data_IF_239779670750
#
_entry.id   IF_239779670750
#
_cell.length_a   1.000
_cell.length_b   1.000
_cell.length_c   1.000
_cell.angle_alpha   90.00
_cell.angle_beta   90.00
_cell.angle_gamma   90.00
#
_symmetry.space_group_name_H-M   'P 1'
#
loop_
_entity.id
_entity.type
_entity.pdbx_description
1 polymer ?
#
# COMPACT_ATOMS: atom_id res chain seq x y z
N UNK A 1 66.42 32.24 20.18
CA UNK A 1 66.77 32.31 18.41
C UNK A 1 65.26 32.62 17.81
N UNK A 2 64.52 33.74 18.09
CA UNK A 2 65.08 34.83 17.64
C UNK A 2 64.56 34.99 16.67
N UNK A 3 63.08 36.16 16.58
CA UNK A 3 63.09 36.88 15.84
C UNK A 3 64.06 37.94 15.59
N UNK A 4 64.26 38.85 14.02
CA UNK A 4 63.56 40.01 14.13
C UNK A 4 62.37 40.64 13.12
N UNK A 5 61.66 41.32 13.07
CA UNK A 5 61.10 42.56 12.98
C UNK A 5 61.52 43.38 11.70
N UNK A 6 61.06 44.40 10.95
CA UNK A 6 59.57 45.15 11.13
C UNK A 6 59.67 45.69 9.74
N UNK A 7 58.85 46.71 8.98
CA UNK A 7 57.53 47.03 9.25
C UNK A 7 56.26 47.75 8.83
N UNK A 8 55.06 47.46 7.85
CA UNK A 8 54.57 48.31 6.96
C UNK A 8 53.09 48.88 7.26
N UNK A 9 52.43 49.59 8.12
CA UNK A 9 51.04 49.68 7.91
C UNK A 9 50.17 50.21 6.97
N UNK A 10 49.00 49.76 6.28
CA UNK A 10 47.89 50.70 6.83
C UNK A 10 46.41 49.33 6.40
N UNK A 11 45.73 50.46 7.33
CA UNK A 11 44.29 49.65 7.85
C UNK A 11 43.46 49.66 6.70
N UNK A 12 42.30 48.44 6.50
CA UNK A 12 41.16 48.75 6.31
C UNK A 12 39.74 48.16 7.41
N UNK A 13 38.94 48.34 7.89
CA UNK A 13 38.34 47.57 8.85
C UNK A 13 37.14 46.81 8.50
N UNK A 14 37.14 46.16 8.80
CA UNK A 14 35.64 45.12 8.61
C UNK A 14 34.87 45.10 9.46
N UNK A 15 33.74 44.91 10.38
CA UNK A 15 33.79 44.69 11.99
C UNK A 15 32.61 43.40 12.35
N UNK A 16 33.13 42.79 12.98
CA UNK A 16 32.58 41.78 13.87
C UNK A 16 31.15 41.65 13.78
N UNK A 17 30.77 40.31 14.14
CA UNK A 17 29.57 40.25 14.73
C UNK A 17 28.45 40.07 13.66
N UNK A 18 27.68 38.86 13.24
CA UNK A 18 26.74 38.48 13.84
C UNK A 18 25.92 36.95 14.16
N UNK A 19 26.53 36.44 15.17
CA UNK A 19 26.17 34.65 14.92
C UNK A 19 25.09 34.39 15.70
N UNK A 20 23.99 34.23 14.88
CA UNK A 20 22.62 33.54 14.90
C UNK A 20 22.20 32.74 16.42
N UNK A 21 21.20 33.38 16.92
CA UNK A 21 20.62 32.44 18.20
C UNK A 21 19.82 31.64 17.41
N UNK A 22 19.89 30.17 17.37
CA UNK A 22 19.03 29.04 17.44
C UNK A 22 17.70 29.23 18.42
N UNK A 23 16.60 29.81 17.84
CA UNK A 23 15.06 29.97 18.33
C UNK A 23 14.84 28.45 18.82
N UNK A 24 15.13 27.19 19.19
CA UNK A 24 14.37 26.08 19.22
C UNK A 24 12.81 26.15 19.49
N UNK A 25 11.92 26.21 18.83
CA UNK A 25 10.85 26.03 19.02
C UNK A 25 10.31 24.92 19.10
N UNK A 26 9.65 24.71 20.92
CA UNK A 26 8.96 23.17 21.39
C UNK A 26 8.06 23.40 20.75
N UNK A 27 7.12 22.50 20.56
CA UNK A 27 6.27 22.13 19.47
C UNK A 27 4.87 22.35 20.94
N UNK A 28 4.11 22.96 20.68
CA UNK A 28 2.96 23.63 21.74
C UNK A 28 2.00 22.20 21.81
N UNK A 29 2.00 21.02 22.74
CA UNK A 29 1.23 20.63 23.34
C UNK A 29 -0.41 20.92 23.68
N UNK A 30 -1.11 21.50 22.33
CA UNK A 30 -2.53 22.22 23.37
C UNK A 30 -3.24 20.57 23.27
N UNK A 31 -3.54 19.89 24.78
CA UNK A 31 -4.35 19.00 25.38
C UNK A 31 -6.01 19.30 24.69
N UNK A 32 -6.34 19.62 23.66
CA UNK A 32 -7.98 19.60 23.51
C UNK A 32 -8.43 17.78 23.14
N UNK A 33 -8.70 17.11 24.55
CA UNK A 33 -8.96 16.26 24.77
C UNK A 33 -10.76 16.45 24.55
N UNK A 34 -11.30 15.86 22.94
CA UNK A 34 -12.70 15.51 23.08
C UNK A 34 -12.65 14.14 24.61
N UNK A 35 -14.27 14.83 24.73
CA UNK A 35 -14.08 13.64 25.93
C UNK A 35 -14.77 12.37 25.36
N UNK A 36 -14.06 11.41 25.49
CA UNK A 36 -14.20 10.32 25.10
C UNK A 36 -15.52 9.31 25.47
N UNK A 37 -16.59 9.92 25.35
CA UNK A 37 -17.66 9.19 25.14
C UNK A 37 -17.43 7.70 24.89
N UNK A 38 -17.49 6.55 25.69
CA UNK A 38 -17.73 5.73 25.22
C UNK A 38 -18.54 5.06 23.72
N UNK A 39 -18.21 5.60 22.47
CA UNK A 39 -19.06 5.48 21.26
C UNK A 39 -18.92 3.82 21.35
N UNK A 40 -19.86 3.48 21.37
CA UNK A 40 -20.80 1.88 21.60
C UNK A 40 -19.97 1.04 19.98
N UNK A 41 -19.50 -0.13 20.42
CA UNK A 41 -19.02 -0.51 18.62
C UNK A 41 -20.13 -0.38 18.22
N UNK A 42 -19.79 -0.12 16.72
CA UNK A 42 -20.25 0.12 15.59
C UNK A 42 -20.08 -1.36 14.69
N UNK A 43 -20.16 -2.02 15.93
CA UNK A 43 -20.24 -3.39 15.35
C UNK A 43 -21.85 -3.82 14.02
N UNK A 44 -21.79 -2.96 13.50
CA UNK A 44 -23.02 -3.44 12.36
C UNK A 44 -21.89 -3.38 10.90
N UNK A 45 -21.98 -4.86 10.81
CA UNK A 45 -21.35 -5.64 9.70
C UNK A 45 -22.32 -5.36 8.59
N UNK A 46 -22.47 -4.15 7.81
CA UNK A 46 -22.85 -3.42 7.09
C UNK A 46 -22.10 -3.83 5.64
N UNK A 47 -22.61 -4.12 4.34
CA UNK A 47 -21.88 -4.24 3.24
C UNK A 47 -21.64 -2.39 2.76
N UNK A 48 -20.42 -2.51 2.53
CA UNK A 48 -19.60 -0.93 2.25
C UNK A 48 -19.91 -0.73 0.69
N UNK A 49 -20.00 0.37 0.29
CA UNK A 49 -19.93 0.98 -1.14
C UNK A 49 -18.86 1.67 -1.16
N UNK A 50 -17.85 1.55 -2.35
CA UNK A 50 -16.97 2.14 -2.61
C UNK A 50 -17.03 2.79 -4.05
N UNK A 51 -16.64 3.89 -4.20
CA UNK A 51 -16.99 4.84 -5.46
C UNK A 51 -15.75 4.76 -5.82
N UNK A 52 -15.13 4.27 -7.17
CA UNK A 52 -13.91 4.14 -7.69
C UNK A 52 -13.70 5.13 -8.14
N UNK A 53 -12.28 6.13 -8.39
CA UNK A 53 -11.77 6.81 -8.29
C UNK A 53 -12.21 8.33 -7.92
N UNK A 54 -13.49 8.09 -7.01
CA UNK A 54 -13.73 9.38 -5.87
C UNK A 54 -13.68 9.44 -4.75
N UNK A 55 -14.46 10.51 -3.63
CA UNK A 55 -14.33 10.87 -3.01
C UNK A 55 -15.69 10.14 -2.07
N UNK A 56 -14.80 9.60 -1.01
CA UNK A 56 -16.04 8.58 -0.41
C UNK A 56 -16.86 9.52 0.77
N UNK A 57 -18.03 9.25 0.33
CA UNK A 57 -18.95 9.42 1.45
C UNK A 57 -18.97 8.83 2.99
N UNK A 58 -18.35 7.72 3.20
CA UNK A 58 -18.21 7.61 4.45
C UNK A 58 -16.78 7.65 5.10
N UNK A 59 -16.65 7.70 5.98
CA UNK A 59 -15.19 7.50 6.43
C UNK A 59 -14.38 6.31 6.87
N UNK A 60 -13.47 5.74 6.18
CA UNK A 60 -12.92 4.48 6.03
C UNK A 60 -11.93 4.78 7.34
N UNK A 61 -11.19 4.22 7.74
CA UNK A 61 -10.08 4.32 8.56
C UNK A 61 -8.67 3.94 7.60
N UNK A 62 -7.30 4.77 8.40
CA UNK A 62 -6.37 4.72 7.62
C UNK A 62 -5.29 4.27 7.28
N UNK A 63 -5.13 3.86 6.27
CA UNK A 63 -3.90 2.88 5.68
C UNK A 63 -2.57 2.64 6.81
N UNK A 64 -2.98 3.32 7.79
CA UNK A 64 -1.29 3.24 8.98
C UNK A 64 -1.32 2.34 9.73
N UNK A 65 -0.53 1.46 9.47
CA UNK A 65 0.13 0.53 10.26
C UNK A 65 0.65 0.78 11.84
N UNK A 66 0.51 0.17 12.81
CA UNK A 66 1.10 0.33 13.91
C UNK A 66 1.14 -1.03 14.64
N UNK A 67 2.26 -1.31 14.93
CA UNK A 67 3.03 -2.73 16.02
C UNK A 67 3.66 -2.19 17.12
N UNK A 68 3.65 -0.79 17.53
CA UNK A 68 3.61 -0.20 19.00
C UNK A 68 3.24 -0.53 20.31
N UNK A 69 3.42 -1.49 21.07
CA UNK A 69 2.64 -2.06 22.18
C UNK A 69 2.75 -0.61 23.31
N UNK A 70 3.23 0.30 23.50
CA UNK A 70 2.77 1.48 24.37
C UNK A 70 2.53 2.85 23.45
N UNK A 71 1.73 3.56 23.54
CA UNK A 71 1.82 5.16 23.98
C UNK A 71 3.17 5.46 24.86
N UNK A 72 3.22 6.77 24.58
CA UNK A 72 4.97 7.21 25.23
C UNK A 72 4.29 7.56 26.48
N UNK A 73 2.96 7.67 26.97
CA UNK A 73 2.35 7.73 28.11
C UNK A 73 1.99 6.57 29.02
N UNK A 74 1.38 5.61 28.14
CA UNK A 74 1.58 4.23 29.05
C UNK A 74 2.61 3.17 28.90
N UNK A 75 3.68 3.52 28.27
CA UNK A 75 4.98 2.66 28.51
C UNK A 75 5.78 2.71 29.99
N UNK A 76 6.12 3.03 30.55
CA UNK A 76 6.60 3.67 32.11
C UNK A 76 5.34 2.74 33.14
N UNK A 77 4.48 3.06 33.11
CA UNK A 77 3.54 2.85 34.36
C UNK A 77 3.06 1.28 33.66
N UNK A 78 2.87 0.65 32.64
CA UNK A 78 2.51 -0.84 32.02
C UNK A 78 3.98 -1.83 32.02
N UNK A 79 4.97 -1.16 31.78
CA UNK A 79 6.32 -1.37 32.04
C UNK A 79 6.53 -1.95 33.20
N UNK A 80 6.73 -1.02 34.20
CA UNK A 80 7.08 -1.16 35.57
C UNK A 80 5.91 -2.04 36.54
N UNK A 81 4.80 -2.21 35.79
CA UNK A 81 3.83 -3.22 36.50
C UNK A 81 4.25 -4.55 35.82
N UNK A 82 4.59 -4.96 35.20
CA UNK A 82 5.00 -5.70 34.19
C UNK A 82 6.25 -6.52 35.46
N UNK A 83 7.05 -6.03 34.82
CA UNK A 83 8.37 -5.79 35.78
C UNK A 83 7.95 -6.14 37.71
N UNK A 84 7.59 -5.45 38.45
CA UNK A 84 6.80 -5.45 39.83
C UNK A 84 5.82 -6.53 39.92
N UNK A 85 5.40 -7.16 39.31
CA UNK A 85 4.50 -8.29 38.82
C UNK A 85 5.48 -9.51 39.37
N UNK A 86 6.86 -9.69 39.09
CA UNK A 86 7.84 -10.44 39.35
C UNK A 86 8.43 -11.05 40.70
N UNK A 87 8.13 -11.77 41.43
CA UNK A 87 7.79 -11.57 42.99
C UNK A 87 9.62 -10.98 43.32
N UNK A 88 11.25 -11.28 42.97
CA UNK A 88 11.93 -10.45 43.63
C UNK A 88 12.26 -9.26 43.34
N UNK A 89 11.68 -8.63 42.22
CA UNK A 89 11.32 -7.09 41.63
C UNK A 89 10.89 -6.38 43.15
N UNK A 90 9.07 -7.33 43.35
CA UNK A 90 8.48 -6.63 44.23
C UNK A 90 8.99 -6.59 45.82
N UNK A 91 10.00 -7.97 46.08
CA UNK A 91 10.89 -7.67 47.78
C UNK A 91 11.66 -6.62 47.30
N UNK A 92 12.60 -7.07 46.23
CA UNK A 92 13.18 -5.64 46.77
C UNK A 92 12.91 -4.25 47.23
N UNK A 93 11.89 -4.08 46.20
CA UNK A 93 10.29 -3.08 46.34
C UNK A 93 10.60 -2.78 47.77
N UNK A 94 10.10 -3.77 48.29
CA UNK A 94 9.41 -3.93 49.55
C UNK A 94 10.66 -3.68 51.00
N UNK A 95 11.49 -4.15 50.88
CA UNK A 95 13.31 -4.28 51.50
C UNK A 95 13.66 -2.81 51.11
N UNK A 96 13.70 -2.13 49.90
CA UNK A 96 14.08 -0.99 49.53
C UNK A 96 13.11 0.15 50.42
N UNK A 97 12.05 0.15 50.14
CA UNK A 97 10.93 1.12 50.88
C UNK A 97 10.53 0.78 52.76
N UNK A 98 11.08 -0.33 52.96
CA UNK A 98 11.23 -0.53 54.60
C UNK A 98 11.97 0.37 55.42
N UNK A 99 13.47 1.08 54.41
CA UNK A 99 14.58 1.78 54.62
C UNK A 99 13.90 3.00 55.14
N UNK A 100 12.61 3.48 54.28
CA UNK A 100 12.16 4.92 54.88
C UNK A 100 12.15 5.03 55.94
N UNK A 101 11.52 4.18 56.87
CA UNK A 101 11.16 4.27 58.01
C UNK A 101 12.51 4.09 59.23
N UNK A 102 12.77 5.20 59.59
CA UNK A 102 14.22 5.34 60.18
C UNK A 102 14.12 4.56 61.44
N UNK A 103 13.49 3.93 61.73
CA UNK A 103 13.40 2.76 63.04
C UNK A 103 13.51 1.41 62.38
N UNK A 104 13.80 1.61 60.84
CA UNK A 104 13.39 -0.40 60.57
C UNK A 104 15.07 0.00 59.69
N UNK A 105 15.72 0.86 59.59
CA UNK A 105 16.78 1.26 58.82
C UNK A 105 18.66 0.53 59.11
N UNK A 106 19.13 -0.30 58.30
CA UNK A 106 19.84 -0.77 58.95
C UNK A 106 21.55 -0.15 58.19
N UNK A 107 21.67 0.42 56.91
CA UNK A 107 22.88 0.77 56.36
C UNK A 107 22.09 2.13 55.60
N UNK A 108 22.59 2.61 54.39
CA UNK A 108 22.57 3.17 53.65
C UNK A 108 21.44 3.24 53.09
N UNK A 109 20.67 4.14 52.19
CA UNK A 109 19.61 4.25 51.46
C UNK A 109 19.72 3.44 49.63
N UNK A 110 20.86 3.76 49.77
CA UNK A 110 21.53 3.62 48.07
C UNK A 110 22.14 1.95 48.04
N UNK A 111 22.28 1.66 49.47
CA UNK A 111 22.64 -0.36 49.30
C UNK A 111 21.60 -0.89 48.65
N UNK A 112 20.21 -0.66 48.78
CA UNK A 112 18.59 -1.33 48.70
C UNK A 112 18.23 -0.62 47.42
N UNK A 113 18.33 0.73 47.39
CA UNK A 113 18.04 1.03 45.76
C UNK A 113 18.56 0.68 44.91
N UNK A 114 19.78 1.01 44.99
CA UNK A 114 20.84 1.20 43.66
C UNK A 114 20.39 0.10 42.65
N UNK A 115 20.13 -1.65 43.49
CA UNK A 115 20.69 -2.70 42.51
C UNK A 115 19.17 -3.01 42.14
N UNK A 116 18.25 -2.60 42.65
CA UNK A 116 17.07 -2.15 42.18
C UNK A 116 16.61 -1.55 40.79
N UNK A 117 16.98 -0.13 41.16
CA UNK A 117 17.25 0.57 39.85
C UNK A 117 18.19 -0.19 39.03
N UNK A 118 18.92 -0.57 38.80
CA UNK A 118 19.73 -0.97 37.97
C UNK A 118 18.95 -1.93 37.28
N UNK A 119 18.56 -2.71 37.88
CA UNK A 119 17.83 -4.06 37.12
C UNK A 119 16.46 -3.57 36.27
N UNK A 120 15.79 -3.10 36.70
CA UNK A 120 15.09 -2.14 36.31
C UNK A 120 15.03 -1.04 35.61
N UNK A 121 16.14 -0.62 35.60
CA UNK A 121 16.90 0.06 33.99
C UNK A 121 17.17 -0.70 33.20
N UNK A 122 17.47 -1.80 33.08
CA UNK A 122 18.10 -2.59 32.10
C UNK A 122 16.62 -3.26 31.48
N UNK A 123 15.76 -3.64 32.22
CA UNK A 123 14.40 -4.08 31.64
C UNK A 123 13.81 -3.13 31.22
N UNK A 124 13.21 -1.79 31.80
CA UNK A 124 12.68 -0.53 30.85
C UNK A 124 13.26 -0.28 29.77
N UNK A 125 15.07 -0.21 29.46
CA UNK A 125 15.91 0.23 28.47
C UNK A 125 15.34 -1.07 27.51
N UNK A 126 15.58 -1.87 27.71
CA UNK A 126 15.25 -3.34 26.65
C UNK A 126 14.18 -3.09 26.16
N UNK A 127 12.70 -3.08 26.82
CA UNK A 127 11.29 -2.60 26.30
C UNK A 127 11.40 -1.29 25.47
N UNK A 128 11.87 -0.81 25.60
CA UNK A 128 11.93 0.67 25.18
C UNK A 128 12.84 0.79 23.70
N UNK A 129 13.85 0.27 23.58
CA UNK A 129 14.72 -0.24 22.59
C UNK A 129 13.64 -0.80 21.51
N UNK A 130 13.03 -2.29 22.04
CA UNK A 130 12.36 -3.14 21.21
C UNK A 130 10.93 -2.56 20.41
N UNK A 131 10.59 -1.52 21.49
CA UNK A 131 9.35 -1.04 20.59
C UNK A 131 9.71 0.59 20.13
N UNK A 132 10.80 1.09 19.77
CA UNK A 132 11.64 2.14 19.49
C UNK A 132 12.05 1.49 18.12
N UNK A 133 12.12 0.32 17.72
CA UNK A 133 12.94 -0.67 16.72
C UNK A 133 11.39 -0.82 15.69
N UNK A 134 10.23 -1.36 16.56
CA UNK A 134 9.39 -1.44 15.64
C UNK A 134 7.95 -0.09 15.76
N UNK A 135 8.09 0.44 16.31
CA UNK A 135 8.07 1.84 15.72
C UNK A 135 8.54 2.57 14.46
N UNK A 136 10.47 2.48 14.61
CA UNK A 136 10.90 2.51 12.84
C UNK A 136 10.74 1.67 12.09
N UNK A 137 10.25 0.58 12.11
CA UNK A 137 9.92 -0.41 11.13
C UNK A 137 8.74 0.26 10.18
N UNK A 138 7.67 0.09 11.40
CA UNK A 138 5.96 0.61 10.85
C UNK A 138 6.25 2.48 10.28
N UNK A 139 7.14 3.05 10.78
CA UNK A 139 7.41 4.30 9.68
C UNK A 139 8.23 4.42 8.68
N UNK A 140 9.20 3.30 8.60
CA UNK A 140 9.47 2.79 7.53
C UNK A 140 8.39 1.97 6.13
N UNK A 141 7.80 1.49 6.86
CA UNK A 141 6.25 0.89 5.76
C UNK A 141 5.73 1.76 5.55
N UNK A 142 4.92 2.46 6.15
CA UNK A 142 3.85 3.29 6.23
C UNK A 142 4.52 4.70 5.32
N UNK A 143 5.37 4.78 4.62
CA UNK A 143 6.13 5.59 4.52
C UNK A 143 6.82 5.05 2.58
N UNK A 144 6.33 3.76 2.53
CA UNK A 144 6.46 3.10 1.14
C UNK A 144 5.99 3.98 0.23
N UNK A 145 6.45 4.12 -1.09
CA UNK A 145 5.62 4.95 -1.96
C UNK A 145 4.88 4.24 -3.06
N UNK A 146 3.83 4.51 -3.33
CA UNK A 146 3.16 4.09 -4.17
C UNK A 146 1.97 4.79 -5.31
N UNK A 147 2.32 4.35 -6.57
CA UNK A 147 1.67 5.61 -7.80
C UNK A 147 0.15 5.08 -7.61
N UNK A 148 -0.60 6.72 -7.82
CA UNK A 148 -1.85 5.98 -7.78
C UNK A 148 -2.79 7.19 -9.11
N UNK A 149 -3.92 6.39 -9.59
CA UNK A 149 -4.20 7.21 -10.93
C UNK A 149 -5.36 8.50 -10.50
N UNK A 150 -5.15 9.49 -10.62
CA UNK A 150 -6.08 10.97 -10.07
C UNK A 150 -6.74 11.15 -11.09
N UNK A 151 -7.67 10.98 -11.40
CA UNK A 151 -8.78 11.15 -12.57
C UNK A 151 -9.51 12.97 -12.22
N UNK A 152 -9.28 13.76 -13.17
CA UNK A 152 -8.96 15.07 -13.24
C UNK A 152 -7.96 16.07 -13.01
N UNK A 153 -8.42 17.87 -12.92
CA UNK A 153 -7.05 18.46 -12.79
C UNK A 153 -6.30 18.15 -11.55
N UNK A 154 -4.97 18.20 -10.86
CA UNK A 154 -4.42 18.00 -10.13
C UNK A 154 -5.20 20.14 -9.00
N UNK A 155 -5.99 19.13 -8.22
CA UNK A 155 -6.77 20.63 -7.40
C UNK A 155 -5.88 21.05 -6.62
N UNK A 156 -4.88 22.42 -7.12
CA UNK A 156 -4.20 23.39 -6.05
C UNK A 156 -3.31 22.38 -5.74
N UNK A 157 -2.63 21.56 -5.42
CA UNK A 157 -1.28 20.68 -4.82
C UNK A 157 -0.29 20.55 -5.55
N UNK A 158 1.12 21.10 -4.76
CA UNK A 158 2.33 20.65 -5.33
C UNK A 158 2.12 19.98 -6.29
N UNK A 159 2.67 20.50 -8.13
CA UNK A 159 3.01 20.15 -9.24
C UNK A 159 4.31 19.18 -9.02
N UNK A 160 4.88 18.33 -7.48
CA UNK A 160 6.10 18.00 -7.30
C UNK A 160 5.79 16.45 -7.58
N UNK A 161 4.98 16.02 -7.28
CA UNK A 161 4.66 14.40 -7.14
C UNK A 161 3.15 13.99 -8.24
N UNK A 162 3.50 14.96 -9.49
CA UNK A 162 2.14 14.41 -10.33
C UNK A 162 3.84 13.57 -11.96
N UNK A 163 3.73 12.60 -12.32
CA UNK A 163 4.53 12.23 -13.37
C UNK A 163 3.43 13.56 -14.42
N UNK A 164 4.57 13.22 -15.43
CA UNK A 164 3.52 14.39 -16.76
C UNK A 164 3.05 13.47 -17.79
N UNK A 165 3.35 11.85 -17.42
CA UNK A 165 2.62 10.90 -18.50
C UNK A 165 0.94 11.35 -18.27
N UNK A 166 0.12 11.69 -19.29
CA UNK A 166 -0.81 11.42 -19.47
C UNK A 166 -0.88 10.02 -20.26
N UNK A 167 -1.73 9.62 -19.24
CA UNK A 167 -2.11 7.83 -19.88
C UNK A 167 -3.60 8.10 -20.27
N UNK A 168 -4.17 9.41 -20.31
CA UNK A 168 -5.14 9.38 -21.23
C UNK A 168 -5.91 11.13 -20.98
N UNK A 169 -7.04 11.12 -21.47
CA UNK A 169 -7.98 12.71 -21.32
C UNK A 169 -8.19 12.70 -19.96
N UNK A 170 -7.23 13.29 -18.74
CA UNK A 170 -8.25 14.00 -17.48
C UNK A 170 -7.44 12.90 -16.50
N UNK A 171 -6.62 11.21 -16.88
CA UNK A 171 -5.89 10.85 -15.81
C UNK A 171 -4.55 11.16 -15.53
N UNK A 172 -4.34 11.32 -14.47
CA UNK A 172 -2.82 11.58 -13.92
C UNK A 172 -2.14 10.47 -12.87
N UNK A 173 -0.67 10.27 -13.34
CA UNK A 173 0.05 9.55 -12.34
C UNK A 173 0.31 10.18 -10.94
N UNK A 174 0.16 9.27 -9.76
CA UNK A 174 0.21 10.55 -8.30
C UNK A 174 1.28 9.79 -7.55
N UNK A 175 2.56 10.53 -6.83
CA UNK A 175 2.83 9.12 -6.22
C UNK A 175 2.33 9.62 -4.72
N UNK A 176 1.92 8.74 -3.88
CA UNK A 176 1.42 8.44 -2.32
C UNK A 176 2.24 7.28 -1.64
N UNK A 177 2.10 8.21 -0.31
CA UNK A 177 2.57 7.45 0.71
C UNK A 177 1.76 6.17 0.92
N UNK A 178 1.99 5.08 1.50
CA UNK A 178 1.06 3.85 2.07
C UNK A 178 -0.21 4.32 2.61
N UNK A 179 0.46 5.14 3.88
CA UNK A 179 -0.32 5.53 5.24
C UNK A 179 -1.26 6.51 4.84
N UNK A 180 -0.94 7.29 3.76
CA UNK A 180 -1.62 8.44 3.15
C UNK A 180 -2.68 7.94 1.95
N UNK A 181 -2.67 6.96 1.57
CA UNK A 181 -3.88 6.09 0.65
C UNK A 181 -5.10 6.19 1.54
N UNK A 182 -5.90 6.00 0.54
CA UNK A 182 -7.83 6.01 0.53
C UNK A 182 -8.29 4.64 0.26
N UNK A 183 -9.27 4.40 0.65
CA UNK A 183 -10.08 3.50 0.44
C UNK A 183 -11.04 4.08 -1.52
N UNK A 184 -11.14 3.63 -1.81
CA UNK A 184 -11.65 3.58 -3.37
C UNK A 184 -10.55 4.88 -4.37
N UNK A 185 -9.28 4.84 -3.71
CA UNK A 185 -8.12 5.42 -4.68
C UNK A 185 -7.26 4.39 -5.83
N UNK A 186 -7.72 4.62 -7.00
CA UNK A 186 -7.01 3.33 -7.77
C UNK A 186 -5.13 3.44 -8.19
N UNK A 187 -4.84 2.65 -7.39
CA UNK A 187 -3.05 2.20 -7.31
C UNK A 187 -2.70 1.46 -8.72
N UNK A 188 -1.89 1.77 -9.33
CA UNK A 188 -0.83 1.31 -10.25
C UNK A 188 0.33 0.37 -9.86
N UNK A 189 -0.08 -0.88 -9.68
CA UNK A 189 0.75 -1.80 -9.08
C UNK A 189 1.70 -2.46 -10.03
N UNK A 190 3.20 -1.96 -9.39
CA UNK A 190 3.89 -2.66 -10.38
C UNK A 190 4.55 -4.35 -10.29
N UNK A 191 4.80 -5.20 -11.06
CA UNK A 191 5.32 -6.52 -11.42
C UNK A 191 6.53 -6.61 -9.95
N UNK A 192 6.11 -7.42 -8.84
CA UNK A 192 6.78 -7.76 -7.87
C UNK A 192 6.58 -6.72 -7.13
N UNK A 193 5.62 -6.37 -6.54
CA UNK A 193 5.69 -5.09 -5.99
C UNK A 193 4.59 -5.88 -5.11
N UNK A 194 4.45 -5.08 -3.06
CA UNK A 194 3.59 -5.94 -2.22
C UNK A 194 2.41 -4.96 -2.26
N UNK A 195 1.39 -5.23 -2.29
CA UNK A 195 -0.24 -4.83 -1.79
C UNK A 195 0.01 -3.88 -0.42
N UNK A 196 -0.59 -2.77 -0.60
CA UNK A 196 -0.41 -1.89 0.75
C UNK A 196 -1.65 -1.82 1.51
N UNK A 197 -2.46 -2.59 1.45
CA UNK A 197 -4.33 -2.62 1.16
C UNK A 197 -4.99 -3.78 0.48
N UNK A 198 -6.17 -4.44 0.96
CA UNK A 198 -6.81 -4.95 0.67
C UNK A 198 -7.40 -4.46 -0.89
N UNK A 199 -7.54 -5.34 -1.85
CA UNK A 199 -7.93 -4.49 -3.13
C UNK A 199 -8.85 -5.62 -3.99
N UNK A 200 -9.80 -4.41 -4.99
CA UNK A 200 -9.77 -5.39 -6.46
C UNK A 200 -9.34 -5.18 -7.60
N UNK A 201 -8.82 -5.76 -8.36
CA UNK A 201 -8.41 -5.64 -9.84
C UNK A 201 -9.25 -5.26 -10.56
N UNK A 202 -9.25 -4.43 -11.05
CA UNK A 202 -9.79 -3.63 -12.30
C UNK A 202 -8.89 -4.16 -13.53
N UNK A 203 -8.18 -3.78 -14.00
CA UNK A 203 -7.65 -3.91 -15.12
C UNK A 203 -6.44 -4.82 -15.14
N UNK A 204 -6.03 -5.66 -15.69
CA UNK A 204 -4.27 -6.46 -15.53
C UNK A 204 -4.03 -5.60 -17.35
N UNK A 205 -2.54 -5.55 -17.34
CA UNK A 205 -1.82 -5.27 -18.09
C UNK A 205 -0.70 -5.85 -18.94
N UNK A 206 -0.05 -6.91 -19.58
CA UNK A 206 1.01 -6.84 -20.14
C UNK A 206 1.77 -6.23 -20.76
N UNK A 207 2.49 -5.59 -19.97
CA UNK A 207 4.03 -4.64 -20.74
C UNK A 207 4.22 -5.60 -20.98
N UNK A 208 4.64 -6.32 -22.47
CA UNK A 208 6.11 -6.17 -23.07
C UNK A 208 7.11 -5.67 -22.72
N UNK A 209 8.36 -6.12 -22.33
CA UNK A 209 9.13 -5.42 -22.05
C UNK A 209 10.09 -5.32 -22.89
N UNK A 210 9.58 -4.31 -24.29
CA UNK A 210 10.23 -4.07 -25.43
C UNK A 210 11.63 -3.36 -24.94
N UNK A 211 13.17 -4.68 -24.81
CA UNK A 211 13.91 -3.97 -25.00
C UNK A 211 14.36 -3.75 -26.51
N UNK A 212 14.86 -2.43 -26.09
CA UNK A 212 15.07 -1.46 -27.28
C UNK A 212 16.60 -2.34 -28.35
N UNK A 213 16.62 -2.71 -29.53
CA UNK A 213 17.85 -3.28 -30.23
C UNK A 213 18.80 -2.65 -30.84
N UNK A 214 19.81 -1.79 -29.34
CA UNK A 214 20.76 -0.61 -29.69
C UNK A 214 22.23 -1.82 -29.74
N UNK A 215 22.95 -1.55 -30.75
CA UNK A 215 24.25 -1.76 -31.27
C UNK A 215 25.24 -3.14 -31.77
N UNK A 216 24.65 -2.98 -32.90
CA UNK A 216 26.18 -4.25 -33.27
C UNK A 216 27.55 -3.94 -32.83
N UNK A 217 28.15 -5.01 -32.34
CA UNK A 217 29.71 -4.57 -32.25
C UNK A 217 30.31 -6.07 -32.40
N UNK A 218 31.23 -6.70 -33.77
CA UNK A 218 32.06 -7.56 -34.03
C UNK A 218 32.57 -8.76 -33.30
N UNK A 219 32.40 -10.17 -33.47
CA UNK A 219 32.60 -10.84 -33.19
C UNK A 219 34.26 -10.89 -33.25
N UNK A 220 34.97 -11.20 -31.86
CA UNK A 220 36.56 -12.02 -32.10
C UNK A 220 36.31 -13.00 -30.59
N UNK A 221 36.85 -14.16 -31.41
CA UNK A 221 37.03 -15.37 -30.63
C UNK A 221 38.80 -15.48 -30.26
N UNK A 222 39.26 -16.11 -29.11
CA UNK A 222 40.17 -17.54 -29.77
C UNK A 222 39.46 -18.15 -27.98
N UNK A 223 39.81 -19.45 -28.62
CA UNK A 223 40.30 -20.63 -27.63
C UNK A 223 40.97 -20.61 -25.95
N UNK A 224 40.79 -21.66 -24.98
CA UNK A 224 40.92 -23.21 -25.01
C UNK A 224 40.47 -23.48 -24.20
N UNK A 225 39.88 -24.77 -23.83
CA UNK A 225 40.63 -26.13 -23.41
C UNK A 225 39.86 -27.23 -22.85
N UNK A 226 40.52 -28.53 -22.45
CA UNK A 226 40.49 -29.65 -22.02
C UNK A 226 39.41 -30.69 -22.40
N UNK A 227 40.13 -31.40 -23.17
CA UNK A 227 39.47 -32.99 -23.92
C UNK A 227 39.32 -34.13 -22.69
N UNK A 228 38.84 -35.24 -22.22
CA UNK A 228 38.18 -36.43 -23.42
C UNK A 228 37.60 -37.59 -22.43
N UNK A 229 36.71 -37.86 -23.03
CA UNK A 229 36.59 -39.42 -23.19
C UNK A 229 35.93 -40.36 -23.26
N UNK A 230 35.40 -41.25 -24.24
CA UNK A 230 34.46 -42.51 -24.03
C UNK A 230 32.93 -42.43 -24.42
N UNK A 231 32.14 -43.39 -24.96
CA UNK A 231 32.31 -43.96 -25.77
C UNK A 231 30.97 -44.89 -26.44
N UNK A 232 31.08 -44.97 -28.02
CA UNK A 232 30.09 -45.94 -28.66
C UNK A 232 28.74 -45.85 -28.85
N UNK A 233 27.98 -45.91 -29.95
CA UNK A 233 27.05 -46.74 -30.20
C UNK A 233 25.71 -46.07 -30.72
N UNK A 234 25.17 -45.73 -31.59
CA UNK A 234 24.09 -45.90 -32.44
C UNK A 234 22.69 -46.38 -32.32
N UNK A 235 21.72 -46.14 -33.14
CA UNK A 235 21.64 -45.28 -34.08
C UNK A 235 19.84 -44.79 -34.67
N UNK A 236 20.59 -43.92 -36.10
CA UNK A 236 19.08 -43.47 -37.09
C UNK A 236 17.47 -44.32 -36.34
N UNK A 237 16.69 -43.75 -36.60
CA UNK A 237 15.38 -43.79 -37.70
C UNK A 237 15.24 -42.04 -38.21
N UNK A 238 15.12 -42.07 -39.53
CA UNK A 238 14.45 -41.12 -39.78
C UNK A 238 13.07 -41.45 -40.73
N UNK A 239 11.97 -40.04 -39.90
CA UNK A 239 10.93 -40.11 -41.24
C UNK A 239 10.58 -38.62 -41.24
N UNK A 240 10.14 -38.26 -43.00
CA UNK A 240 9.63 -37.10 -43.31
C UNK A 240 8.45 -36.79 -43.36
N UNK A 241 7.58 -36.29 -42.81
CA UNK A 241 6.27 -35.87 -42.67
C UNK A 241 5.96 -34.25 -43.08
N UNK A 242 5.24 -33.96 -44.20
CA UNK A 242 5.08 -32.84 -45.01
C UNK A 242 3.79 -31.77 -44.85
N UNK A 243 3.71 -30.99 -44.37
CA UNK A 243 2.54 -29.69 -44.82
C UNK A 243 1.15 -29.72 -44.22
N UNK A 244 0.79 -28.74 -43.30
CA UNK A 244 -0.63 -28.62 -43.16
C UNK A 244 -0.57 -27.39 -42.35
N UNK A 245 -0.44 -26.20 -42.99
CA UNK A 245 -0.94 -24.92 -42.53
C UNK A 245 -2.62 -24.90 -41.89
N UNK A 246 -2.61 -24.72 -40.65
CA UNK A 246 -3.81 -24.13 -39.46
C UNK A 246 -3.39 -23.31 -38.86
N UNK A 247 -3.25 -21.51 -39.37
CA UNK A 247 -2.82 -20.58 -38.29
C UNK A 247 -4.51 -20.29 -38.06
N UNK A 248 -4.65 -20.72 -36.65
CA UNK A 248 -5.68 -20.66 -36.21
C UNK A 248 -5.54 -19.28 -35.60
N UNK A 249 -6.16 -17.94 -35.99
CA UNK A 249 -5.97 -16.93 -35.51
C UNK A 249 -6.81 -16.84 -34.14
N UNK A 250 -5.63 -17.05 -33.12
CA UNK A 250 -6.21 -16.39 -31.50
C UNK A 250 -6.87 -15.06 -31.77
N UNK A 251 -7.97 -14.55 -31.85
CA UNK A 251 -8.05 -13.21 -31.49
C UNK A 251 -8.27 -13.37 -30.20
N UNK A 252 -6.82 -12.36 -29.89
CA UNK A 252 -6.29 -12.68 -28.50
C UNK A 252 -7.49 -11.25 -27.67
N UNK A 253 -8.26 -11.67 -26.92
CA UNK A 253 -9.54 -10.66 -26.15
C UNK A 253 -7.95 -10.32 -24.74
N UNK A 254 -7.69 -9.23 -25.25
CA UNK A 254 -6.62 -8.36 -23.96
C UNK A 254 -6.71 -8.21 -22.31
N UNK A 255 -7.15 -9.40 -21.98
CA UNK A 255 -7.09 -9.63 -20.39
C UNK A 255 -5.71 -10.45 -20.33
N UNK A 256 -4.78 -9.84 -19.41
CA UNK A 256 -3.64 -10.72 -19.22
C UNK A 256 -4.10 -11.66 -17.64
N UNK A 257 -3.88 -12.81 -17.33
CA UNK A 257 -3.79 -13.71 -16.42
C UNK A 257 -2.88 -12.65 -15.40
N UNK A 258 -3.70 -12.44 -14.22
CA UNK A 258 -2.54 -12.11 -12.88
C UNK A 258 -2.32 -12.97 -11.98
N UNK A 259 -1.55 -13.05 -11.53
CA UNK A 259 -0.96 -14.22 -10.48
C UNK A 259 -0.54 -13.35 -9.69
N UNK A 260 -0.64 -13.99 -8.20
CA UNK A 260 -0.47 -13.22 -6.86
C UNK A 260 0.08 -14.23 -6.22
N UNK A 261 1.15 -14.04 -5.20
CA UNK A 261 1.37 -14.99 -4.04
C UNK A 261 1.04 -14.97 -2.95
N UNK A 262 0.80 -15.82 -2.06
CA UNK A 262 0.31 -15.39 -0.62
C UNK A 262 1.21 -15.97 0.31
N UNK A 263 2.50 -16.09 0.10
CA UNK A 263 3.53 -16.21 1.53
C UNK A 263 3.51 -16.31 2.64
N UNK A 264 2.91 -14.77 2.62
CA UNK A 264 3.44 -13.94 3.79
C UNK A 264 1.16 -14.08 4.80
N UNK A 265 0.53 -15.10 4.14
CA UNK A 265 -0.90 -15.32 4.30
C UNK A 265 -0.83 -16.39 5.14
N UNK A 266 -0.94 -17.16 4.44
CA UNK A 266 -1.34 -18.61 4.46
C UNK A 266 0.39 -19.63 4.18
N UNK A 267 0.86 -18.85 3.67
CA UNK A 267 2.53 -19.75 3.74
C UNK A 267 2.73 -20.74 2.25
N UNK A 268 1.30 -20.59 1.81
CA UNK A 268 1.59 -20.85 0.09
C UNK A 268 2.52 -20.60 -1.06
N UNK A 269 3.43 -21.11 -1.49
CA UNK A 269 4.33 -20.63 -2.47
C UNK A 269 3.68 -20.33 -3.37
N UNK A 270 3.04 -21.29 -4.00
CA UNK A 270 2.36 -21.30 -5.62
C UNK A 270 1.71 -19.68 -5.85
N UNK A 271 1.70 -19.88 -7.17
CA UNK A 271 1.08 -18.84 -7.79
C UNK A 271 -0.27 -18.60 -8.00
N UNK A 272 -1.18 -18.09 -7.04
CA UNK A 272 -3.05 -18.13 -7.11
C UNK A 272 -3.19 -17.10 -8.77
N UNK A 273 -3.83 -17.63 -9.41
CA UNK A 273 -4.40 -17.03 -10.40
C UNK A 273 -5.33 -16.11 -9.98
N UNK A 274 -5.45 -14.70 -10.21
CA UNK A 274 -6.60 -13.73 -9.87
C UNK A 274 -6.75 -13.06 -11.57
N UNK A 275 -8.55 -12.86 -11.60
CA UNK A 275 -8.53 -12.23 -12.59
C UNK A 275 -9.65 -11.20 -12.63
N UNK A 276 -9.27 -9.96 -13.52
CA UNK A 276 -9.79 -8.66 -13.41
C UNK A 276 -11.66 -8.84 -13.59
N UNK A 277 -12.23 -8.48 -13.21
CA UNK A 277 -13.73 -8.76 -13.73
C UNK A 277 -14.15 -8.24 -15.18
N UNK A 278 -15.31 -8.78 -15.63
CA UNK A 278 -14.94 -8.59 -17.23
C UNK A 278 -15.52 -7.19 -17.77
N UNK A 279 -16.30 -6.73 -16.95
CA UNK A 279 -16.96 -5.43 -17.09
C UNK A 279 -15.46 -4.49 -17.08
N UNK A 280 -14.71 -4.57 -15.72
CA UNK A 280 -13.80 -3.23 -15.69
C UNK A 280 -12.72 -3.85 -16.43
N UNK A 281 -12.22 -4.92 -17.01
CA UNK A 281 -10.95 -5.16 -17.84
C UNK A 281 -11.55 -4.59 -19.19
N UNK A 282 -12.61 -4.41 -19.77
CA UNK A 282 -12.66 -3.46 -20.92
C UNK A 282 -13.09 -2.13 -21.20
N UNK A 283 -12.71 -1.55 -20.17
CA UNK A 283 -13.00 -0.27 -19.88
C UNK A 283 -11.73 0.59 -20.04
N UNK A 284 -11.75 1.83 -20.07
CA UNK A 284 -10.83 2.85 -20.33
C UNK A 284 -10.45 3.06 -19.27
N UNK A 285 -9.55 3.82 -18.61
CA UNK A 285 -9.42 4.03 -17.24
C UNK A 285 -10.18 5.87 -16.77
N UNK A 286 -10.21 6.49 -17.80
CA UNK A 286 -11.52 7.13 -17.49
C UNK A 286 -12.70 7.24 -17.09
N UNK A 287 -13.16 5.90 -17.44
CA UNK A 287 -14.98 5.26 -17.48
C UNK A 287 -14.45 5.09 -15.72
N UNK A 288 -13.46 4.08 -15.20
CA UNK A 288 -12.94 3.70 -13.76
C UNK A 288 -13.92 5.25 -12.59
N UNK A 289 -13.81 6.25 -12.81
CA UNK A 289 -14.68 6.79 -12.02
C UNK A 289 -16.26 6.65 -12.21
N UNK A 290 -16.95 5.72 -13.07
CA UNK A 290 -18.61 5.16 -13.11
C UNK A 290 -18.26 3.82 -12.06
N UNK A 291 -17.25 3.51 -11.91
CA UNK A 291 -17.43 2.39 -11.21
C UNK A 291 -17.81 2.27 -9.87
N UNK A 292 -18.62 1.59 -9.41
CA UNK A 292 -18.99 1.41 -7.69
C UNK A 292 -18.80 -0.14 -7.37
N UNK A 293 -18.46 -0.33 -6.46
CA UNK A 293 -18.32 -1.50 -5.43
C UNK A 293 -18.68 -1.50 -4.36
N UNK A 294 -19.48 -2.71 -4.76
CA UNK A 294 -20.20 -3.33 -3.00
C UNK A 294 -19.70 -4.27 -2.68
N UNK A 295 -18.89 -4.20 -1.19
CA UNK A 295 -18.43 -5.48 -1.09
C UNK A 295 -19.38 -6.40 0.19
N UNK A 296 -19.16 -6.97 0.61
CA UNK A 296 -19.49 -7.75 2.43
C UNK A 296 -18.64 -6.66 3.20
N UNK A 297 -18.84 -6.90 4.56
CA UNK A 297 -18.36 -6.01 5.53
C UNK A 297 -17.06 -6.97 5.86
N UNK A 298 -16.09 -6.70 6.32
CA UNK A 298 -14.90 -6.61 6.50
C UNK A 298 -14.64 -8.00 7.41
N UNK A 299 -14.06 -8.92 6.62
CA UNK A 299 -14.13 -10.49 7.50
C UNK A 299 -12.44 -10.81 7.52
N UNK A 300 -12.55 -11.79 8.61
CA UNK A 300 -10.75 -12.84 8.58
C UNK A 300 -10.80 -13.77 7.62
N UNK A 301 -11.83 -13.84 7.60
CA UNK A 301 -11.94 -15.50 6.71
C UNK A 301 -10.96 -15.19 5.05
N UNK A 302 -10.06 -15.24 4.83
CA UNK A 302 -9.05 -15.08 3.69
C UNK A 302 -9.68 -15.94 2.84
N UNK A 303 -10.47 -16.88 2.95
CA UNK A 303 -10.56 -17.37 1.59
C UNK A 303 -12.05 -17.26 1.08
N UNK A 304 -13.13 -16.21 1.72
CA UNK A 304 -14.65 -15.80 1.15
C UNK A 304 -14.19 -14.23 1.18
N UNK A 305 -15.05 -13.87 -0.23
CA UNK A 305 -15.41 -12.37 -0.53
C UNK A 305 -16.66 -12.58 -1.62
N UNK A 306 -17.88 -11.59 -0.98
CA UNK A 306 -18.67 -11.54 -1.92
C UNK A 306 -18.92 -10.26 -2.02
N UNK A 307 -18.33 -9.84 -3.32
CA UNK A 307 -19.12 -8.61 -3.98
C UNK A 307 -19.87 -8.14 -5.16
N UNK A 308 -20.06 -6.91 -5.58
CA UNK A 308 -20.28 -6.38 -7.04
C UNK A 308 -20.02 -5.41 -7.49
N UNK A 309 -19.68 -5.06 -8.83
CA UNK A 309 -19.33 -3.96 -9.83
C UNK A 309 -20.10 -3.64 -10.60
N UNK A 310 -20.63 -2.35 -10.39
CA UNK A 310 -21.70 -1.52 -10.98
C UNK A 310 -20.86 -0.55 -12.02
N UNK A 311 -21.37 -0.66 -13.17
CA UNK A 311 -20.91 0.12 -14.45
C UNK A 311 -22.27 1.69 -14.08
N UNK A 312 -21.92 2.58 -13.21
CA UNK A 312 -22.83 3.82 -13.49
C UNK A 312 -23.02 4.13 -15.17
N UNK A 313 -24.48 4.47 -16.15
CA UNK A 313 -24.56 5.44 -16.72
C UNK A 313 -23.90 6.45 -16.69
N UNK A 314 -23.54 7.18 -18.02
CA UNK A 314 -22.77 8.34 -18.17
C UNK A 314 -23.75 9.81 -17.70
N UNK A 315 -23.05 10.81 -16.82
CA UNK A 315 -23.87 11.39 -16.45
C UNK A 315 -24.69 12.95 -17.53
N UNK A 316 -24.17 12.70 -18.90
CA UNK A 316 -25.57 12.85 -19.05
C UNK A 316 -25.55 11.71 -20.39
N UNK A 317 -27.06 11.17 -20.23
CA UNK A 317 -28.00 10.20 -21.82
C UNK A 317 -28.09 11.71 -22.42
N UNK A 318 -27.81 11.44 -23.72
CA UNK A 318 -28.26 12.47 -24.77
C UNK A 318 -29.78 11.93 -24.61
N UNK A 319 -30.55 13.25 -24.67
CA UNK A 319 -31.91 13.39 -24.81
C UNK A 319 -32.17 13.32 -25.95
N UNK A 320 -32.66 11.86 -26.67
CA UNK A 320 -33.29 11.60 -28.14
C UNK A 320 -34.48 12.35 -27.97
N UNK A 321 -34.54 13.38 -28.94
CA UNK A 321 -36.06 14.03 -29.30
C UNK A 321 -36.71 13.21 -30.06
N UNK A 322 -38.07 13.43 -29.60
CA UNK A 322 -38.78 12.57 -30.14
C UNK A 322 -39.00 12.92 -31.50
N UNK A 323 -38.73 11.99 -32.32
CA UNK A 323 -38.53 11.94 -33.89
C UNK A 323 -40.18 11.81 -34.21
N UNK A 324 -40.40 12.80 -34.91
CA UNK A 324 -42.46 12.80 -34.87
C UNK A 324 -42.17 12.21 -36.88
N UNK A 325 -42.91 10.69 -36.47
CA UNK A 325 -43.27 9.98 -37.75
C UNK A 325 -44.46 10.52 -38.22
N UNK A 326 -44.38 10.86 -40.04
CA UNK A 326 -45.54 11.32 -39.81
C UNK A 326 -46.48 9.77 -40.39
N UNK A 327 -47.58 10.19 -39.90
CA UNK A 327 -48.83 9.50 -39.59
C UNK A 327 -49.13 8.96 -41.11
N UNK A 328 -48.98 7.84 -41.52
CA UNK A 328 -49.73 6.89 -42.49
C UNK A 328 -51.04 5.88 -41.78
N UNK A 329 -51.85 5.64 -41.91
CA UNK A 329 -52.50 4.75 -40.97
C UNK A 329 -52.00 3.54 -42.43
N UNK A 330 -52.24 1.73 -41.58
CA UNK A 330 -52.53 0.55 -41.91
C UNK A 330 -51.86 0.13 -40.98
N UNK A 331 -52.53 -1.19 -40.17
CA UNK A 331 -52.04 -2.71 -39.74
C UNK A 331 -51.18 -2.84 -38.53
N UNK A 332 -51.69 -3.26 -37.40
CA UNK A 332 -52.12 -4.46 -36.34
C UNK A 332 -50.03 -4.36 -36.33
N UNK A 333 -50.11 -3.66 -34.64
CA UNK A 333 -49.32 -4.80 -33.85
C UNK A 333 -49.52 -4.63 -32.31
N UNK A 334 -49.46 -5.30 -31.02
CA UNK A 334 -49.27 -4.34 -30.23
C UNK A 334 -48.37 -4.14 -29.54
N UNK A 335 -48.29 -2.78 -29.35
CA UNK A 335 -46.44 -2.23 -29.05
C UNK A 335 -46.49 -2.42 -27.40
N UNK A 336 -45.01 -3.46 -27.84
CA UNK A 336 -44.14 -3.23 -26.26
C UNK A 336 -44.05 -1.64 -26.31
N UNK A 337 -44.28 -1.36 -24.95
CA UNK A 337 -43.78 -0.18 -24.41
C UNK A 337 -41.99 -0.49 -23.83
N UNK A 338 -41.05 0.10 -25.36
CA UNK A 338 -39.96 0.22 -24.68
C UNK A 338 -39.30 1.09 -24.24
N UNK A 339 -39.78 1.22 -22.77
CA UNK A 339 -39.06 2.35 -21.93
C UNK A 339 -37.62 1.70 -22.36
N UNK A 340 -36.79 2.58 -22.15
CA UNK A 340 -35.22 2.39 -22.51
C UNK A 340 -34.60 2.87 -21.38
N UNK A 341 -34.96 2.03 -20.23
CA UNK A 341 -34.13 1.93 -19.19
C UNK A 341 -32.54 2.00 -19.44
N UNK A 342 -31.31 2.81 -18.99
CA UNK A 342 -30.45 3.11 -19.26
C UNK A 342 -29.80 1.65 -18.03
N UNK A 343 -29.58 0.25 -19.06
CA UNK A 343 -29.33 -0.91 -17.83
C UNK A 343 -28.02 -0.79 -17.25
N UNK A 344 -27.82 -0.91 -16.50
CA UNK A 344 -26.79 -0.73 -15.46
C UNK A 344 -26.34 -2.64 -15.23
N UNK A 345 -24.90 -2.22 -16.32
CA UNK A 345 -24.02 -3.02 -15.97
C UNK A 345 -23.68 -3.38 -15.09
N UNK A 346 -24.02 -4.46 -14.84
CA UNK A 346 -23.47 -5.27 -13.18
C UNK A 346 -22.47 -6.56 -13.56
N UNK A 347 -21.68 -7.17 -12.28
CA UNK A 347 -21.06 -8.07 -12.38
C UNK A 347 -21.04 -8.92 -11.08
N UNK A 348 -20.57 -9.88 -10.95
CA UNK A 348 -20.21 -10.59 -9.51
C UNK A 348 -19.28 -10.23 -9.12
N UNK A 349 -18.29 -9.54 -7.84
CA UNK A 349 -17.11 -10.13 -7.85
C UNK A 349 -16.86 -11.25 -6.71
N UNK A 350 -15.64 -11.84 -6.77
CA UNK A 350 -15.38 -12.85 -5.85
C UNK A 350 -14.11 -12.75 -5.34
N UNK A 351 -13.81 -14.19 -4.23
CA UNK A 351 -12.02 -14.07 -4.10
C UNK A 351 -11.59 -13.83 -5.20
N UNK A 352 -11.37 -14.46 -6.45
CA UNK A 352 -10.34 -14.32 -7.58
C UNK A 352 -10.53 -12.81 -8.21
N UNK A 353 -11.53 -12.31 -7.57
CA UNK A 353 -11.40 -10.66 -8.53
C UNK A 353 -10.41 -9.70 -7.32
N UNK A 354 -10.12 -10.30 -6.69
CA UNK A 354 -9.49 -9.45 -4.85
C UNK A 354 -8.16 -10.24 -4.89
N UNK A 355 -7.57 -9.47 -4.32
CA UNK A 355 -5.83 -9.57 -3.59
C UNK A 355 -5.84 -8.60 -2.39
N UNK A 356 -5.36 -9.63 -1.17
CA UNK A 356 -5.11 -8.84 0.26
C UNK A 356 -3.84 -8.32 0.29
N UNK A 357 -3.83 -7.64 1.48
CA UNK A 357 -2.64 -6.45 1.59
C UNK A 357 -1.44 -7.88 2.66
N UNK A 358 0.10 -7.22 1.86
CA UNK A 358 1.22 -7.75 1.84
C UNK A 358 1.43 -9.02 0.90
N UNK A 359 0.02 -9.19 -0.13
CA UNK A 359 0.59 -10.07 -1.17
C UNK A 359 1.62 -9.72 -2.11
N UNK A 360 1.60 -10.74 -3.51
CA UNK A 360 2.89 -9.97 -4.15
C UNK A 360 2.24 -10.29 -5.13
N UNK A 361 2.15 -9.14 -6.40
CA UNK A 361 1.87 -9.19 -7.41
C UNK A 361 2.94 -9.84 -8.64
N UNK A 362 2.44 -10.79 -10.00
CA UNK A 362 3.13 -10.64 -11.44
C UNK A 362 3.28 -10.05 -12.40
N UNK A 363 2.23 -8.63 -12.42
CA UNK A 363 1.85 -8.03 -13.67
C UNK A 363 1.60 -6.48 -13.32
N UNK A 364 1.20 -5.82 -14.17
CA UNK A 364 0.98 -4.62 -13.72
C UNK A 364 -0.34 -4.16 -14.19
N UNK A 365 -0.53 -3.77 -12.66
CA UNK A 365 -2.77 -3.62 -12.60
C UNK A 365 -2.77 -2.32 -12.31
N UNK A 366 -4.09 -1.79 -12.61
CA UNK A 366 -4.90 -1.37 -12.10
C UNK A 366 -5.67 -1.64 -11.03
N UNK A 367 -5.86 -1.44 -9.71
CA UNK A 367 -6.20 -2.34 -8.76
C UNK A 367 -6.79 -1.37 -7.71
N UNK A 368 -8.30 -1.07 -7.24
CA UNK A 368 -8.86 -0.29 -6.01
C UNK A 368 -8.56 -0.51 -4.92
N UNK A 369 -8.21 0.62 -3.83
CA UNK A 369 -8.22 -0.19 -2.62
C UNK A 369 -9.35 -0.26 -1.65
N UNK A 370 -9.40 -1.05 -1.19
CA UNK A 370 -10.24 -1.40 -0.19
C UNK A 370 -9.62 -1.25 1.43
N UNK A 371 -10.47 -1.22 2.37
CA UNK A 371 -10.22 -1.19 3.71
C UNK A 371 -9.55 -2.36 4.12
N UNK A 372 -8.32 -2.51 4.65
CA UNK A 372 -7.95 -3.83 5.47
C UNK A 372 -8.77 -4.78 6.78
N UNK A 373 -9.41 -5.67 6.14
CA UNK A 373 -9.48 -7.02 7.09
C UNK A 373 -8.71 -6.61 8.72
N UNK A 374 -9.08 -6.21 9.81
CA UNK A 374 -8.14 -6.26 10.79
C UNK A 374 -8.83 -7.40 11.99
#
# INVERSE_FOLDING_TARGET
DDAPLLSGQRRSNTSFDDRRAAKARLPSFRSNAPSRTPDAPSSSASAREVLVGQTQHLKFPANAVSNAKYTPWSFLPRTLYNEFSFFFNLYFLFVALSQVLPVLRIGYMSSYIAPLAFVVAISLGKEAWDDIGRRRRDAEANAEEFTVLSFGPPAGGNSRNVSDLRLGENVYEITKKSRDLKVGEVLKVKKDQRLPADVVILKSTVTESTMQPDAVDTIQTPEVDLLEASSEASPTTETNGKAGNKEEAVQASGASDTFIRTDQLDGETDWKLRLPSTLSQTLDLRDFQRLKVHASAPDKRINDFAGKIELLPPLYSSYDPPSNKPTTPESSHPEENAESESEIKSATLSIDNTAWANTVCNVNIAIEIQNRST
#
